data_IF_739474893349
#
_entry.id   IF_739474893349
#
_cell.length_a   1.000
_cell.length_b   1.000
_cell.length_c   1.000
_cell.angle_alpha   90.00
_cell.angle_beta   90.00
_cell.angle_gamma   90.00
#
_symmetry.space_group_name_H-M   'P 1'
#
loop_
_entity.id
_entity.type
_entity.pdbx_description
1 polymer ?
#
# COMPACT_ATOMS: atom_id res chain seq x y z
N UNK A 1 17.77 -18.81 13.09
CA UNK A 1 16.46 -18.90 13.71
C UNK A 1 15.44 -18.74 12.59
N UNK A 2 14.92 -19.44 12.34
CA UNK A 2 13.75 -19.36 11.10
C UNK A 2 12.85 -18.13 11.58
N UNK A 3 13.55 -17.05 10.50
CA UNK A 3 13.12 -15.98 10.40
C UNK A 3 11.83 -16.05 9.11
N UNK A 4 10.81 -15.02 9.68
CA UNK A 4 9.67 -15.05 8.78
C UNK A 4 9.71 -15.30 6.94
N UNK A 5 10.75 -14.58 6.51
CA UNK A 5 11.62 -14.27 5.58
C UNK A 5 12.06 -15.40 5.05
N UNK A 6 12.68 -16.79 5.38
CA UNK A 6 12.83 -17.87 4.84
C UNK A 6 11.53 -18.33 4.35
N UNK A 7 10.62 -18.74 5.33
CA UNK A 7 9.63 -19.42 5.07
C UNK A 7 8.41 -18.47 3.79
N UNK A 8 8.69 -17.17 3.53
CA UNK A 8 8.30 -16.93 2.51
C UNK A 8 9.18 -16.70 1.24
N UNK A 9 10.24 -16.86 1.37
CA UNK A 9 10.97 -17.36 0.28
C UNK A 9 10.98 -18.77 -0.53
N UNK A 10 10.49 -19.61 0.71
CA UNK A 10 10.42 -21.18 0.12
C UNK A 10 8.46 -20.74 -0.65
N UNK A 11 7.91 -20.64 -0.31
CA UNK A 11 6.64 -20.18 -0.46
C UNK A 11 6.62 -19.79 -2.33
N UNK A 12 7.52 -18.46 -2.33
CA UNK A 12 8.12 -17.99 -3.57
C UNK A 12 8.58 -19.13 -4.50
N UNK A 13 9.49 -19.54 -4.05
CA UNK A 13 9.86 -21.11 -5.16
C UNK A 13 8.96 -21.85 -5.71
N UNK A 14 8.00 -22.14 -4.61
CA UNK A 14 7.14 -23.19 -5.52
C UNK A 14 6.30 -22.20 -6.55
N UNK A 15 5.89 -21.00 -6.59
CA UNK A 15 5.45 -20.46 -7.45
C UNK A 15 6.31 -20.12 -9.03
N UNK A 16 7.73 -19.99 -8.07
CA UNK A 16 9.04 -19.90 -9.38
C UNK A 16 8.65 -21.35 -9.98
N UNK A 17 8.36 -22.42 -9.72
CA UNK A 17 8.61 -23.63 -9.81
C UNK A 17 7.58 -24.11 -11.37
N UNK A 18 6.12 -23.37 -10.20
CA UNK A 18 4.67 -23.27 -11.24
C UNK A 18 4.91 -22.34 -12.51
N UNK A 19 5.87 -21.50 -12.94
CA UNK A 19 5.95 -21.18 -14.15
C UNK A 19 7.44 -21.50 -14.40
N UNK A 20 7.96 -22.62 -14.23
CA UNK A 20 9.29 -22.72 -14.72
C UNK A 20 10.57 -22.07 -14.48
N UNK A 21 10.58 -20.99 -13.82
CA UNK A 21 11.72 -19.88 -13.25
C UNK A 21 12.85 -21.05 -12.47
N UNK A 22 13.68 -20.76 -12.59
CA UNK A 22 15.27 -21.20 -12.46
C UNK A 22 15.91 -20.12 -11.16
N UNK A 23 15.69 -19.13 -11.40
CA UNK A 23 15.82 -17.71 -10.51
C UNK A 23 15.27 -16.60 -11.14
N UNK A 24 14.28 -15.61 -10.41
CA UNK A 24 14.05 -14.15 -9.52
C UNK A 24 14.91 -13.31 -9.48
N UNK A 25 15.23 -12.23 -10.09
CA UNK A 25 15.56 -10.50 -9.55
C UNK A 25 14.18 -10.25 -9.25
N UNK A 26 14.27 -10.03 -7.59
CA UNK A 26 13.25 -8.94 -7.03
C UNK A 26 14.04 -7.41 -6.67
N UNK A 27 13.27 -6.46 -7.15
CA UNK A 27 14.25 -5.71 -7.14
C UNK A 27 12.77 -4.43 -6.67
N UNK A 28 11.60 -4.55 -6.55
CA UNK A 28 10.56 -3.92 -6.03
C UNK A 28 11.26 -3.58 -4.46
N UNK A 29 11.51 -2.96 -3.96
CA UNK A 29 11.40 -2.40 -2.37
C UNK A 29 10.92 -3.06 -1.58
N UNK A 30 9.27 -3.11 -2.06
CA UNK A 30 8.69 -3.59 -0.92
C UNK A 30 8.53 -5.43 -0.71
N UNK A 31 9.07 -5.86 -2.00
CA UNK A 31 8.85 -7.45 -2.61
C UNK A 31 10.40 -7.72 -1.62
N UNK A 32 11.31 -6.83 -1.64
CA UNK A 32 12.63 -7.09 -1.06
C UNK A 32 12.82 -7.65 0.30
N UNK A 33 12.21 -6.17 1.22
CA UNK A 33 11.86 -6.18 2.30
C UNK A 33 11.23 -7.41 2.77
N UNK A 34 9.98 -8.06 2.34
CA UNK A 34 8.88 -9.01 2.41
C UNK A 34 9.66 -10.15 2.22
N UNK A 35 11.07 -9.88 1.54
CA UNK A 35 11.85 -11.80 1.51
C UNK A 35 12.95 -11.84 2.26
N UNK A 36 13.33 -10.43 2.57
CA UNK A 36 14.60 -10.60 3.34
C UNK A 36 14.86 -9.47 4.50
N UNK A 37 13.86 -8.70 5.09
CA UNK A 37 13.98 -7.62 5.91
C UNK A 37 15.23 -6.25 5.67
N UNK A 38 15.34 -6.43 4.02
CA UNK A 38 16.30 -5.81 3.79
C UNK A 38 15.78 -4.30 3.73
N UNK A 39 16.11 -3.28 3.72
CA UNK A 39 15.25 -1.70 2.91
C UNK A 39 14.44 -2.11 2.88
N UNK A 40 13.37 -0.89 3.02
CA UNK A 40 11.72 -0.90 2.31
C UNK A 40 11.73 0.68 1.72
N UNK A 41 13.14 1.03 1.73
CA UNK A 41 12.42 2.34 0.77
C UNK A 41 13.99 2.48 -0.34
N UNK A 42 13.31 2.79 -1.46
CA UNK A 42 14.26 3.41 -2.18
C UNK A 42 14.05 5.28 -2.50
N UNK A 43 14.66 5.60 -2.26
CA UNK A 43 14.88 6.98 -2.33
C UNK A 43 14.59 8.08 -3.16
N UNK A 44 15.13 7.32 -4.63
CA UNK A 44 15.20 7.77 -6.00
C UNK A 44 15.45 6.28 -6.54
N UNK A 45 15.13 6.54 -8.22
CA UNK A 45 15.45 5.08 -8.97
C UNK A 45 17.04 5.09 -9.34
N UNK A 46 18.25 6.20 -8.68
CA UNK A 46 19.31 6.51 -9.17
C UNK A 46 20.18 6.02 -7.91
N UNK A 47 19.33 6.18 -7.01
CA UNK A 47 20.17 5.95 -5.67
C UNK A 47 19.34 4.44 -4.77
N UNK A 48 18.49 3.84 -5.58
CA UNK A 48 18.49 2.23 -4.99
C UNK A 48 19.73 1.59 -4.78
N UNK A 49 19.64 0.82 -3.66
CA UNK A 49 20.39 0.10 -3.68
C UNK A 49 19.68 -1.22 -3.06
N UNK A 50 20.27 -2.44 -3.24
CA UNK A 50 19.36 -3.90 -2.75
C UNK A 50 18.65 -4.25 -3.85
N UNK A 51 18.62 -5.48 -4.29
CA UNK A 51 18.18 -6.51 -5.11
C UNK A 51 18.33 -7.84 -4.69
N UNK A 52 16.98 -8.94 -4.22
CA UNK A 52 17.19 -10.16 -4.18
C UNK A 52 17.71 -10.76 -5.39
N UNK A 53 18.80 -11.86 -5.45
CA UNK A 53 18.01 -13.08 -6.93
C UNK A 53 17.84 -14.30 -6.00
N UNK A 54 16.37 -14.86 -6.02
CA UNK A 54 16.06 -15.85 -5.02
C UNK A 54 16.13 -17.24 -6.15
N UNK A 55 16.50 -18.07 -6.06
CA UNK A 55 17.32 -19.68 -7.05
C UNK A 55 15.97 -20.55 -6.33
N UNK A 56 15.55 -21.30 -7.38
CA UNK A 56 14.83 -22.24 -7.11
C UNK A 56 15.29 -23.44 -6.44
N UNK A 57 16.94 -23.62 -6.04
CA UNK A 57 17.71 -24.57 -5.31
C UNK A 57 17.97 -24.20 -4.19
N UNK A 58 17.02 -22.76 -3.66
CA UNK A 58 17.59 -22.18 -2.21
C UNK A 58 19.21 -21.62 -1.94
N UNK A 59 19.80 -21.45 -3.33
CA UNK A 59 21.08 -20.56 -3.14
C UNK A 59 20.50 -18.90 -3.27
N UNK A 60 19.70 -17.93 -2.13
CA UNK A 60 19.46 -16.88 -2.66
C UNK A 60 20.63 -16.05 -2.39
N UNK A 61 20.19 -15.04 -3.35
CA UNK A 61 21.70 -13.49 -2.29
C UNK A 61 21.14 -12.73 -2.37
N UNK A 62 21.31 -11.95 -1.43
CA UNK A 62 21.25 -10.29 -1.01
C UNK A 62 22.33 -9.77 -2.01
N UNK A 63 21.49 -8.82 -3.14
CA UNK A 63 22.70 -7.82 -3.59
C UNK A 63 22.40 -6.67 -3.60
N UNK A 64 24.38 -6.07 -3.26
CA UNK A 64 23.93 -4.35 -3.24
C UNK A 64 25.33 -3.81 -2.94
N UNK A 65 25.53 -2.29 -3.22
CA UNK A 65 26.60 -1.78 -2.93
C UNK A 65 27.48 -1.75 -1.86
N UNK A 66 28.32 -1.37 -1.62
CA UNK A 66 29.60 -1.06 -0.32
C UNK A 66 28.79 -0.38 0.53
N UNK A 67 27.88 0.75 0.51
CA UNK A 67 27.05 1.91 0.97
C UNK A 67 27.06 0.92 2.07
N UNK A 68 26.28 -0.01 1.99
CA UNK A 68 25.30 -0.76 2.60
C UNK A 68 25.39 -2.56 3.34
N UNK A 69 26.62 -2.86 3.27
CA UNK A 69 27.21 -3.93 3.57
C UNK A 69 27.38 -4.47 4.86
N UNK A 70 27.53 -3.14 5.39
CA UNK A 70 27.23 -3.66 7.34
C UNK A 70 25.56 -4.18 7.38
N UNK A 71 24.85 -3.21 7.07
CA UNK A 71 23.35 -3.32 7.41
C UNK A 71 22.98 -5.12 6.20
N UNK A 72 23.14 -5.47 5.49
CA UNK A 72 23.04 -6.82 4.79
C UNK A 72 23.78 -8.07 5.41
N UNK A 73 24.89 -7.69 6.22
CA UNK A 73 25.15 -8.64 7.17
C UNK A 73 24.68 -8.60 8.37
N UNK A 74 24.22 -8.24 9.11
CA UNK A 74 23.19 -8.29 9.90
C UNK A 74 22.06 -9.18 9.53
N UNK A 75 21.35 -9.14 8.47
CA UNK A 75 20.69 -9.94 7.77
C UNK A 75 21.01 -11.43 6.81
N UNK A 76 22.16 -11.69 6.50
CA UNK A 76 21.82 -12.76 5.67
C UNK A 76 23.32 -12.73 6.08
N UNK A 77 24.00 -13.91 5.84
CA UNK A 77 25.24 -14.48 5.86
C UNK A 77 26.42 -14.22 4.44
N UNK A 78 27.18 -13.79 5.10
CA UNK A 78 28.83 -13.01 4.62
C UNK A 78 28.37 -13.35 2.83
N UNK A 79 28.63 -15.23 2.93
CA UNK A 79 28.82 -15.70 1.15
C UNK A 79 27.65 -15.56 0.91
N UNK A 80 26.72 -15.24 0.88
CA UNK A 80 25.07 -14.97 0.45
C UNK A 80 24.75 -13.47 -0.11
N UNK A 81 25.95 -12.74 0.13
CA UNK A 81 26.23 -11.17 -0.38
C UNK A 81 26.91 -11.13 -1.90
N UNK A 82 26.37 -10.43 -2.04
CA UNK A 82 27.02 -10.07 -3.28
C UNK A 82 27.11 -8.39 -3.48
N UNK A 83 28.03 -7.85 -3.14
CA UNK A 83 28.58 -6.39 -3.68
C UNK A 83 28.60 -6.15 -4.43
N UNK A 84 28.24 -5.06 -5.09
CA UNK A 84 28.22 -5.05 -6.72
C UNK A 84 29.60 -3.43 -6.29
N UNK A 85 29.92 -3.31 -7.87
CA UNK A 85 30.19 -2.33 -8.19
C UNK A 85 29.96 -1.60 -8.86
N UNK A 86 29.98 -0.22 -10.02
CA UNK A 86 29.90 0.42 -10.83
C UNK A 86 28.39 -0.15 -11.98
N UNK A 87 28.73 -1.52 -11.93
CA UNK A 87 28.34 -2.04 -13.06
C UNK A 87 26.78 -3.10 -12.44
N UNK A 88 26.32 -3.03 -11.49
CA UNK A 88 25.07 -3.66 -10.97
C UNK A 88 24.02 -4.37 -11.68
N UNK A 89 24.10 -4.28 -13.30
CA UNK A 89 23.44 -4.96 -14.21
C UNK A 89 24.08 -6.18 -14.22
N UNK A 90 25.32 -6.09 -14.78
CA UNK A 90 26.26 -7.19 -15.07
C UNK A 90 26.47 -8.12 -14.55
N UNK A 91 26.97 -7.40 -13.30
CA UNK A 91 27.17 -8.62 -12.27
C UNK A 91 26.26 -9.27 -11.41
N UNK A 92 24.74 -8.37 -11.29
CA UNK A 92 23.78 -9.21 -10.94
C UNK A 92 22.95 -10.32 -12.05
N UNK A 93 23.38 -9.88 -13.35
CA UNK A 93 22.71 -11.13 -14.30
C UNK A 93 24.28 -12.13 -14.65
N UNK A 94 25.77 -12.09 -14.16
CA UNK A 94 26.19 -13.29 -14.06
C UNK A 94 25.87 -13.95 -12.86
N UNK A 95 25.50 -13.34 -11.75
CA UNK A 95 24.49 -13.95 -10.44
C UNK A 95 23.64 -14.93 -11.00
N UNK A 96 22.87 -14.37 -11.59
CA UNK A 96 21.76 -15.04 -11.96
C UNK A 96 21.94 -16.17 -13.22
N UNK A 97 22.87 -16.19 -14.00
CA UNK A 97 23.28 -17.26 -14.86
C UNK A 97 24.03 -18.38 -14.18
N UNK A 98 24.50 -18.33 -13.05
CA UNK A 98 24.91 -19.47 -12.00
C UNK A 98 23.47 -19.95 -11.13
N UNK A 99 22.51 -19.27 -10.96
CA UNK A 99 21.59 -20.08 -10.74
C UNK A 99 20.11 -20.80 -11.66
N UNK A 100 20.54 -20.50 -13.25
CA UNK A 100 19.87 -21.50 -14.26
C UNK A 100 19.91 -20.62 -15.62
N UNK A 101 19.15 -20.84 -16.50
CA UNK A 101 19.15 -20.51 -17.27
C UNK A 101 17.41 -20.23 -17.77
N UNK A 102 16.23 -19.97 -17.23
CA UNK A 102 15.16 -19.53 -17.15
C UNK A 102 15.03 -18.72 -15.66
N UNK A 103 15.13 -17.24 -16.57
CA UNK A 103 15.43 -16.14 -15.31
C UNK A 103 14.41 -15.29 -15.19
N UNK A 104 13.23 -14.89 -14.39
CA UNK A 104 12.72 -13.98 -14.06
C UNK A 104 13.39 -12.45 -13.40
N UNK A 105 12.31 -11.60 -13.62
CA UNK A 105 12.58 -10.33 -13.37
C UNK A 105 11.35 -9.73 -13.11
N UNK A 106 10.93 -8.50 -12.39
CA UNK A 106 9.91 -7.87 -11.52
C UNK A 106 10.41 -6.40 -12.95
N UNK A 107 9.72 -6.62 -14.10
CA UNK A 107 9.58 -6.24 -15.65
C UNK A 107 8.68 -4.62 -15.18
N UNK A 108 8.01 -4.70 -14.35
CA UNK A 108 7.27 -3.40 -14.40
C UNK A 108 7.77 -2.13 -13.32
N UNK A 109 9.02 -3.11 -12.36
CA UNK A 109 10.18 -1.72 -11.85
C UNK A 109 11.29 -1.67 -12.67
N UNK A 110 11.95 -2.74 -12.82
CA UNK A 110 12.81 -2.89 -13.55
C UNK A 110 13.18 -1.42 -14.79
N UNK A 111 13.72 -1.14 -14.85
CA UNK A 111 14.06 0.28 -15.95
C UNK A 111 14.98 -0.54 -17.39
N UNK A 112 14.49 -0.07 -18.58
CA UNK A 112 14.36 -0.88 -19.80
C UNK A 112 16.20 -0.95 -20.01
N UNK A 113 16.98 0.12 -19.30
CA UNK A 113 17.82 -0.10 -19.69
C UNK A 113 19.07 -0.87 -18.89
N UNK A 114 18.52 -1.13 -17.53
CA UNK A 114 18.75 -2.29 -16.29
C UNK A 114 18.77 -3.39 -17.03
N UNK A 115 17.43 -3.48 -17.62
CA UNK A 115 16.92 -5.02 -18.09
C UNK A 115 17.97 -5.27 -19.65
N UNK A 116 18.27 -4.29 -20.32
CA UNK A 116 19.01 -4.63 -21.41
C UNK A 116 20.15 -4.59 -20.79
N UNK A 117 21.00 -4.64 -20.07
CA UNK A 117 22.37 -4.64 -19.38
C UNK A 117 22.24 -5.73 -19.01
N UNK A 118 21.36 -6.13 -17.95
CA UNK A 118 21.04 -7.38 -17.65
C UNK A 118 21.26 -8.70 -18.50
N UNK A 119 20.35 -8.60 -19.87
CA UNK A 119 20.55 -9.19 -20.83
C UNK A 119 22.00 -8.90 -21.78
N UNK A 120 22.77 -8.63 -21.91
CA UNK A 120 23.77 -8.25 -22.39
C UNK A 120 24.74 -9.61 -21.16
N UNK A 121 24.66 -9.21 -19.98
CA UNK A 121 25.33 -10.42 -18.66
C UNK A 121 25.18 -11.53 -18.62
N UNK A 122 23.88 -11.58 -19.12
CA UNK A 122 23.02 -13.17 -19.16
C UNK A 122 23.66 -14.19 -20.37
N UNK A 123 23.88 -13.17 -21.49
CA UNK A 123 24.05 -13.84 -22.97
C UNK A 123 22.81 -14.72 -22.98
N UNK A 124 23.52 -15.55 -24.72
CA UNK A 124 22.46 -16.50 -25.59
C UNK A 124 22.34 -17.80 -24.93
N UNK A 125 22.65 -18.28 -23.94
CA UNK A 125 22.50 -19.32 -22.94
C UNK A 125 21.45 -19.50 -21.99
N UNK A 126 20.31 -17.69 -21.89
CA UNK A 126 19.37 -17.92 -20.50
C UNK A 126 18.33 -16.89 -21.49
N UNK A 127 17.28 -17.48 -20.94
CA UNK A 127 15.92 -16.40 -21.48
C UNK A 127 15.43 -15.83 -20.62
N UNK A 128 15.43 -14.60 -20.64
CA UNK A 128 14.98 -13.63 -19.75
C UNK A 128 13.54 -13.24 -19.84
N UNK A 129 12.93 -13.22 -18.62
CA UNK A 129 11.52 -13.22 -19.11
C UNK A 129 10.65 -12.10 -17.62
N UNK A 130 9.65 -11.96 -17.89
CA UNK A 130 8.58 -11.28 -17.15
C UNK A 130 8.12 -11.85 -15.71
N UNK A 131 7.89 -11.77 -15.04
CA UNK A 131 8.04 -12.57 -13.82
C UNK A 131 7.15 -11.71 -12.66
N UNK A 132 6.73 -10.52 -13.06
CA UNK A 132 5.76 -9.88 -12.02
C UNK A 132 4.37 -10.79 -11.55
N UNK A 133 3.92 -10.12 -10.00
CA UNK A 133 2.90 -10.24 -9.76
C UNK A 133 3.52 -11.41 -8.18
N UNK A 134 4.42 -12.37 -8.64
CA UNK A 134 4.87 -13.87 -8.17
C UNK A 134 4.48 -13.22 -6.72
N UNK A 135 5.42 -12.44 -5.79
CA UNK A 135 5.92 -11.74 -4.30
C UNK A 135 4.71 -11.02 -4.03
N UNK A 136 3.76 -10.46 -4.80
CA UNK A 136 2.56 -9.88 -4.63
C UNK A 136 1.36 -10.59 -4.46
N UNK A 137 1.42 -11.42 -5.09
CA UNK A 137 0.31 -12.94 -4.66
C UNK A 137 0.93 -13.37 -3.24
N UNK A 138 1.83 -13.59 -2.58
CA UNK A 138 2.14 -13.56 -1.45
C UNK A 138 1.81 -12.62 -0.28
N UNK A 139 1.79 -11.53 -0.79
CA UNK A 139 1.65 -10.02 0.33
C UNK A 139 0.42 -9.95 0.36
N UNK A 140 -0.56 -10.67 -0.65
CA UNK A 140 -2.03 -10.15 -1.04
C UNK A 140 -2.64 -10.79 0.73
N UNK A 141 -2.20 -12.38 1.38
CA UNK A 141 -2.44 -12.72 1.67
C UNK A 141 -1.40 -12.66 3.27
N UNK A 142 -1.94 -11.93 4.08
CA UNK A 142 -1.13 -11.31 5.22
C UNK A 142 -0.87 -11.90 6.58
N UNK A 143 0.10 -12.88 7.02
CA UNK A 143 0.44 -13.45 7.95
C UNK A 143 0.55 -12.71 9.33
N UNK A 144 0.14 -13.51 10.39
CA UNK A 144 0.06 -13.04 11.58
C UNK A 144 1.07 -11.86 12.26
N UNK A 145 2.21 -12.00 11.77
CA UNK A 145 3.28 -10.79 12.15
C UNK A 145 2.93 -9.75 11.48
N UNK A 146 2.07 -9.74 9.95
CA UNK A 146 2.18 -8.79 9.34
C UNK A 146 0.61 -7.96 9.77
N UNK A 147 -0.44 -8.94 10.30
CA UNK A 147 -1.79 -8.52 10.54
C UNK A 147 -1.13 -7.44 12.17
N UNK A 148 -0.62 -8.11 13.25
CA UNK A 148 -0.47 -7.57 14.54
C UNK A 148 0.63 -6.19 13.66
N UNK A 149 1.76 -6.21 13.32
CA UNK A 149 2.56 -4.50 12.90
C UNK A 149 0.90 -3.64 11.99
N UNK A 150 -0.03 -4.33 10.98
CA UNK A 150 -1.47 -3.35 10.40
C UNK A 150 -1.82 -3.24 11.66
N UNK A 151 -2.84 -3.89 12.66
CA UNK A 151 -3.14 -3.39 13.84
C UNK A 151 -2.39 -2.02 14.96
N UNK A 152 -1.05 -2.08 14.63
CA UNK A 152 -0.08 -1.14 15.26
C UNK A 152 -0.10 -0.15 14.65
N UNK A 153 -0.12 -0.09 13.40
CA UNK A 153 -0.44 1.25 12.34
C UNK A 153 -2.14 1.97 12.49
N UNK A 154 -2.31 1.25 11.88
CA UNK A 154 -4.17 1.50 12.17
C UNK A 154 -4.76 1.97 14.06
N UNK A 155 -3.87 1.46 15.09
CA UNK A 155 -4.51 1.88 16.12
C UNK A 155 -3.85 3.43 16.42
N UNK A 156 -2.32 3.54 16.06
CA UNK A 156 -1.36 4.91 15.93
C UNK A 156 -2.51 5.73 15.00
N UNK A 157 -3.21 5.43 13.59
CA UNK A 157 -3.78 6.52 13.20
C UNK A 157 -5.22 6.75 13.42
N UNK A 158 -6.20 5.94 14.26
CA UNK A 158 -6.77 6.08 15.03
C UNK A 158 -6.91 6.91 16.32
N UNK A 159 -5.92 7.05 16.79
CA UNK A 159 -5.76 7.91 17.91
C UNK A 159 -4.94 9.19 17.46
N UNK A 160 -4.75 9.27 16.61
CA UNK A 160 -4.20 10.64 15.76
C UNK A 160 -5.68 11.12 15.32
N UNK A 161 -6.70 10.63 14.48
CA UNK A 161 -7.78 11.44 14.06
C UNK A 161 -8.65 11.84 15.12
N UNK A 162 -8.29 10.62 16.43
CA UNK A 162 -9.12 11.15 17.52
C UNK A 162 -9.01 12.73 18.16
N UNK A 163 -7.32 13.26 18.65
CA UNK A 163 -6.94 13.95 19.07
C UNK A 163 -7.17 15.04 17.71
N UNK A 164 -6.64 14.65 16.66
CA UNK A 164 -7.69 16.12 15.44
C UNK A 164 -8.62 16.55 15.36
N UNK A 165 -9.71 15.69 15.74
CA UNK A 165 -10.97 15.85 16.50
C UNK A 165 -11.34 16.85 17.54
N UNK A 166 -10.71 16.39 18.34
CA UNK A 166 -10.93 16.61 19.78
C UNK A 166 -10.13 17.97 20.37
N UNK A 167 -8.89 18.30 19.67
CA UNK A 167 -7.96 19.45 19.87
C UNK A 167 -7.65 20.29 18.61
N UNK A 168 -8.09 19.93 17.36
CA UNK A 168 -7.03 20.33 16.38
C UNK A 168 -7.82 21.17 15.27
N UNK A 169 -9.41 20.63 15.18
CA UNK A 169 -10.46 21.13 14.09
C UNK A 169 -10.41 22.27 15.08
N UNK A 170 -10.00 23.87 14.91
CA UNK A 170 -10.74 25.03 15.58
C UNK A 170 -10.34 26.30 13.79
N UNK A 171 -11.11 26.83 14.09
CA UNK A 171 -11.79 27.85 12.84
C UNK A 171 -9.91 28.75 12.91
N UNK A 172 -9.91 28.99 11.85
CA UNK A 172 -8.64 30.12 11.37
C UNK A 172 -7.06 29.26 11.13
N UNK A 173 -7.03 27.80 11.44
CA UNK A 173 -6.13 27.10 11.08
C UNK A 173 -6.19 26.93 9.45
N UNK A 174 -4.64 26.69 8.83
CA UNK A 174 -5.10 26.18 7.34
C UNK A 174 -5.02 24.47 7.17
N UNK A 175 -5.36 24.23 5.85
CA UNK A 175 -5.15 22.93 5.91
C UNK A 175 -3.60 22.48 5.86
N UNK A 176 -2.35 23.60 5.31
CA UNK A 176 -1.21 23.07 5.89
C UNK A 176 -0.57 23.03 7.23
N UNK A 177 -1.57 23.53 7.90
CA UNK A 177 -1.09 23.67 9.42
C UNK A 177 -1.92 22.49 9.89
N UNK A 178 -2.69 22.37 9.65
CA UNK A 178 -2.93 20.72 9.99
C UNK A 178 -2.39 19.59 9.59
N UNK A 179 -1.86 19.96 8.39
CA UNK A 179 -1.25 18.73 7.60
C UNK A 179 -0.21 18.10 8.64
N UNK A 180 0.72 19.40 8.68
CA UNK A 180 1.94 19.55 9.71
C UNK A 180 1.68 18.98 10.94
N UNK A 181 0.67 20.01 11.59
CA UNK A 181 0.65 18.73 12.89
C UNK A 181 -0.18 17.60 13.14
N UNK A 182 -0.41 16.79 12.11
CA UNK A 182 -0.60 15.33 11.93
C UNK A 182 0.61 14.61 11.29
N UNK A 183 1.68 15.20 10.75
CA UNK A 183 2.53 14.11 10.56
C UNK A 183 3.68 14.28 11.55
N UNK A 184 3.67 15.90 12.64
CA UNK A 184 4.13 15.64 14.06
C UNK A 184 3.64 14.72 14.52
N UNK A 185 2.44 14.63 14.92
CA UNK A 185 1.32 13.83 16.02
C UNK A 185 2.23 12.53 15.55
N UNK A 186 2.25 12.02 13.86
CA UNK A 186 2.60 11.11 14.08
C UNK A 186 4.43 10.32 14.45
N UNK A 187 4.94 11.20 14.18
CA UNK A 187 6.18 10.87 14.82
C UNK A 187 6.44 11.23 15.79
N UNK A 188 6.17 12.21 16.72
CA UNK A 188 5.77 11.88 18.03
C UNK A 188 5.64 10.69 18.45
N UNK A 189 4.56 9.94 18.12
CA UNK A 189 3.80 8.92 18.71
C UNK A 189 4.19 7.17 18.17
N UNK A 190 5.75 7.70 17.29
CA UNK A 190 6.19 6.34 17.09
C UNK A 190 5.69 5.76 15.89
N UNK A 191 5.32 5.96 14.90
CA UNK A 191 5.19 6.28 13.46
C UNK A 191 6.86 6.61 12.78
N UNK A 192 7.34 5.89 11.91
CA UNK A 192 8.60 5.95 11.05
C UNK A 192 8.47 6.81 10.05
N UNK A 193 6.99 7.32 9.08
CA UNK A 193 6.92 8.14 8.82
C UNK A 193 5.13 8.25 8.52
N UNK A 194 4.98 9.17 7.51
CA UNK A 194 3.58 8.66 6.47
C UNK A 194 3.79 7.96 5.78
N UNK A 195 2.80 7.13 5.77
CA UNK A 195 2.07 6.13 4.33
C UNK A 195 2.36 6.96 2.86
N UNK A 196 1.58 8.38 3.28
CA UNK A 196 1.41 9.03 1.89
C UNK A 196 1.63 10.31 2.45
N UNK A 197 1.06 11.44 1.53
CA UNK A 197 1.44 12.64 1.74
C UNK A 197 0.00 13.03 2.48
N UNK A 198 -0.53 13.69 3.48
CA UNK A 198 -1.84 13.78 4.10
C UNK A 198 -2.66 14.92 3.27
N UNK A 199 -4.07 14.27 3.44
CA UNK A 199 -4.88 15.20 2.51
C UNK A 199 -5.51 15.53 3.87
N UNK A 200 -5.79 17.14 3.27
CA UNK A 200 -6.40 17.97 4.44
C UNK A 200 -7.04 19.12 3.78
N UNK A 201 -8.03 18.56 2.84
CA UNK A 201 -9.22 19.64 2.39
C UNK A 201 -10.98 19.95 2.80
N UNK A 202 -10.91 21.81 2.71
CA UNK A 202 -11.52 22.18 3.14
C UNK A 202 -12.71 22.93 2.00
N UNK A 203 -13.77 22.96 2.61
CA UNK A 203 -15.06 23.28 1.62
C UNK A 203 -14.36 22.99 0.24
N UNK A 204 -15.05 23.24 -1.02
CA UNK A 204 -14.32 23.51 -2.00
C UNK A 204 -13.42 21.82 -2.85
N UNK A 205 -12.36 22.32 -1.41
CA UNK A 205 -11.05 21.64 -1.49
C UNK A 205 -11.29 20.24 -1.62
N UNK A 206 -12.37 19.88 -0.16
CA UNK A 206 -12.60 18.01 -0.69
C UNK A 206 -13.25 17.88 -1.71
N UNK A 207 -13.96 18.48 -2.57
CA UNK A 207 -14.42 18.18 -3.90
C UNK A 207 -13.16 17.56 -4.52
N UNK A 208 -11.82 17.40 -4.41
CA UNK A 208 -10.85 17.32 -4.89
C UNK A 208 -10.23 15.48 -4.26
N UNK A 209 -10.50 14.23 -4.83
CA UNK A 209 -9.96 12.98 -3.91
C UNK A 209 -8.53 13.35 -3.17
N UNK A 210 -8.14 13.65 -4.39
CA UNK A 210 -6.24 13.98 -4.15
C UNK A 210 -6.31 15.30 -3.99
N UNK A 211 -6.72 16.32 -3.36
CA UNK A 211 -6.19 17.42 -2.55
C UNK A 211 -5.02 17.33 -2.16
N UNK A 212 -4.19 18.69 -2.46
CA UNK A 212 -2.84 18.79 -2.03
C UNK A 212 -3.30 20.08 -0.65
N UNK A 213 -2.76 20.04 0.81
CA UNK A 213 -3.25 20.68 2.13
C UNK A 213 -2.67 21.99 1.15
N UNK A 214 -3.44 23.14 1.16
CA UNK A 214 -2.68 24.72 1.31
C UNK A 214 -3.13 25.72 2.28
N UNK A 215 -3.12 26.81 1.89
CA UNK A 215 -3.65 27.83 2.70
C UNK A 215 -4.89 28.36 3.19
N UNK A 216 -5.91 27.46 2.48
CA UNK A 216 -7.21 27.89 2.98
C UNK A 216 -7.93 27.63 4.07
N UNK A 217 -8.56 28.12 5.07
CA UNK A 217 -8.48 28.29 6.53
C UNK A 217 -9.84 27.53 7.16
N UNK A 218 -9.92 26.90 7.76
CA UNK A 218 -10.83 26.05 8.52
C UNK A 218 -12.07 27.20 8.67
N UNK A 219 -13.24 27.44 8.63
CA UNK A 219 -13.87 28.56 8.88
C UNK A 219 -14.93 27.90 10.19
N UNK A 220 -15.37 29.32 10.91
CA UNK A 220 -16.25 29.06 11.54
C UNK A 220 -17.48 27.80 11.61
N UNK A 221 -18.28 27.38 10.64
CA UNK A 221 -19.14 26.64 10.05
C UNK A 221 -18.39 25.76 8.50
N UNK A 222 -18.34 24.80 8.30
CA UNK A 222 -17.84 24.27 7.22
C UNK A 222 -17.18 22.95 7.42
N UNK A 223 -16.89 22.07 6.06
CA UNK A 223 -16.47 20.87 6.47
C UNK A 223 -15.14 20.64 6.05
N UNK A 224 -13.83 19.85 6.96
CA UNK A 224 -12.83 19.73 6.48
C UNK A 224 -12.12 17.85 5.99
N UNK A 225 -12.31 17.57 5.15
CA UNK A 225 -12.00 15.87 4.76
C UNK A 225 -10.40 15.79 4.89
N UNK A 226 -10.31 14.66 5.72
CA UNK A 226 -8.70 14.62 6.19
C UNK A 226 -8.76 13.26 5.70
N UNK A 227 -7.57 12.71 4.68
CA UNK A 227 -6.87 11.67 4.55
C UNK A 227 -6.04 11.24 4.33
N UNK A 228 -5.05 10.32 5.59
CA UNK A 228 -4.27 10.46 6.36
C UNK A 228 -3.68 8.43 6.78
N UNK A 229 -2.48 8.20 6.42
CA UNK A 229 -1.91 7.03 6.67
C UNK A 229 -0.55 7.32 7.39
N UNK A 230 0.24 6.29 8.09
CA UNK A 230 1.47 6.38 9.18
C UNK A 230 1.98 4.75 9.00
N UNK A 231 3.30 4.84 8.83
CA UNK A 231 4.13 3.87 9.20
C UNK A 231 4.49 3.01 10.13
N UNK A 232 4.28 2.34 10.87
CA UNK A 232 4.84 1.39 12.10
C UNK A 232 4.55 -0.06 11.49
N UNK A 233 6.47 -0.67 12.14
CA UNK A 233 6.83 -1.37 12.25
C UNK A 233 7.31 -2.17 10.33
N UNK A 234 6.88 -0.84 9.30
CA UNK A 234 7.20 -1.26 7.76
C UNK A 234 6.19 -1.30 7.60
N UNK A 235 4.38 -1.58 8.28
CA UNK A 235 3.33 -1.61 7.50
C UNK A 235 2.55 -0.29 7.57
N UNK A 236 1.97 0.26 6.58
CA UNK A 236 1.01 1.38 6.39
C UNK A 236 -0.50 1.13 6.94
N UNK A 237 -0.64 2.36 7.66
CA UNK A 237 -2.02 2.24 7.41
C UNK A 237 -2.57 3.48 6.70
N UNK A 238 -4.04 3.38 6.55
CA UNK A 238 -4.65 4.42 5.45
C UNK A 238 -6.46 4.62 6.04
N UNK A 239 -6.66 5.94 6.47
CA UNK A 239 -7.99 5.98 6.98
C UNK A 239 -8.56 7.45 6.40
N UNK A 240 -9.39 7.85 5.78
CA UNK A 240 -10.75 9.12 5.82
C UNK A 240 -11.13 9.44 6.32
N UNK A 241 -11.47 10.58 7.22
CA UNK A 241 -12.92 11.03 7.77
C UNK A 241 -12.85 12.72 7.38
N UNK A 242 -14.51 12.64 7.05
CA UNK A 242 -14.66 14.42 6.79
C UNK A 242 -15.45 14.59 8.13
N UNK A 243 -15.26 15.93 8.76
CA UNK A 243 -15.16 16.64 9.38
C UNK A 243 -16.15 17.63 9.38
N UNK A 244 -17.30 18.28 10.37
CA UNK A 244 -18.07 19.41 10.24
C UNK A 244 -17.30 20.25 11.58
N UNK A 245 -16.97 21.17 11.53
CA UNK A 245 -16.03 22.21 12.19
C UNK A 245 -17.64 23.22 12.61
N UNK A 246 -17.84 23.36 13.84
CA UNK A 246 -18.90 24.43 14.00
C UNK A 246 -20.67 23.69 14.53
N UNK A 247 -21.17 24.04 14.33
CA UNK A 247 -22.94 23.40 15.22
C UNK A 247 -23.58 23.27 14.08
N UNK A 248 -23.70 23.95 13.28
CA UNK A 248 -24.73 24.16 11.85
C UNK A 248 -24.16 23.71 10.54
N UNK A 249 -24.08 22.32 10.79
CA UNK A 249 -23.93 21.43 9.41
C UNK A 249 -25.09 21.28 8.78
N UNK A 250 -24.74 22.28 7.12
CA UNK A 250 -25.65 22.19 6.09
C UNK A 250 -26.49 20.53 5.58
N UNK A 251 -27.74 20.75 5.20
CA UNK A 251 -28.48 19.81 4.79
C UNK A 251 -27.85 19.17 3.87
N UNK A 252 -26.94 19.56 2.88
CA UNK A 252 -26.19 18.68 2.09
C UNK A 252 -25.04 17.88 2.48
N UNK A 253 -24.45 18.25 3.25
CA UNK A 253 -23.75 17.52 4.42
C UNK A 253 -24.21 16.19 5.15
N UNK A 254 -25.24 16.28 5.87
CA UNK A 254 -25.63 15.43 6.69
C UNK A 254 -26.15 14.35 5.52
N UNK A 255 -27.28 15.15 4.55
CA UNK A 255 -27.11 13.71 3.26
C UNK A 255 -26.52 12.64 2.87
N UNK A 256 -25.23 13.72 2.81
CA UNK A 256 -24.49 13.18 1.54
C UNK A 256 -23.35 12.25 2.81
N UNK A 257 -23.10 12.60 3.95
CA UNK A 257 -22.17 11.63 5.32
C UNK A 257 -23.75 10.33 5.21
N UNK A 258 -24.95 10.40 5.28
CA UNK A 258 -25.75 9.92 5.53
C UNK A 258 -25.20 8.29 4.07
N UNK A 259 -25.45 9.37 3.23
CA UNK A 259 -25.01 8.25 1.94
C UNK A 259 -23.74 7.39 1.76
N UNK A 260 -23.04 8.02 1.93
CA UNK A 260 -21.23 7.35 2.34
C UNK A 260 -21.45 6.86 3.16
N UNK A 261 -21.87 6.83 4.30
CA UNK A 261 -21.38 5.60 5.48
C UNK A 261 -22.91 4.53 5.11
N UNK A 262 -23.98 4.36 3.90
CA UNK A 262 -24.48 3.74 3.85
C UNK A 262 -23.92 2.67 2.80
N UNK A 263 -23.52 3.35 1.61
CA UNK A 263 -22.41 2.38 1.09
C UNK A 263 -21.36 1.93 1.51
N UNK A 264 -20.69 2.34 2.22
CA UNK A 264 -19.78 1.81 3.15
C UNK A 264 -20.62 0.54 4.00
N UNK A 265 -21.44 0.66 4.70
CA UNK A 265 -21.97 -0.42 5.42
C UNK A 265 -22.41 -1.51 4.42
N UNK A 266 -23.36 -1.47 3.04
CA UNK A 266 -23.85 -2.01 2.17
C UNK A 266 -22.30 -2.80 1.76
N UNK A 267 -21.22 -2.33 1.42
CA UNK A 267 -20.20 -3.57 1.53
C UNK A 267 -19.79 -4.04 2.32
N UNK A 268 -19.58 -3.96 3.63
CA UNK A 268 -18.77 -4.51 4.64
C UNK A 268 -19.79 -5.37 5.39
N UNK A 269 -21.06 -5.41 5.32
CA UNK A 269 -21.88 -6.49 5.59
C UNK A 269 -22.28 -7.59 4.50
N UNK A 270 -21.79 -7.99 3.44
CA UNK A 270 -21.56 -8.79 2.59
C UNK A 270 -19.94 -9.29 2.65
N UNK A 271 -19.17 -8.53 2.56
CA UNK A 271 -17.53 -8.63 2.74
C UNK A 271 -17.02 -9.94 3.22
N UNK A 272 -16.69 -10.82 2.96
CA UNK A 272 -16.52 -12.44 3.47
C UNK A 272 -15.76 -13.07 2.33
N UNK A 273 -14.95 -14.25 2.78
CA UNK A 273 -14.46 -14.93 1.65
C UNK A 273 -15.42 -15.61 0.66
N UNK A 274 -14.77 -15.61 -0.56
CA UNK A 274 -15.56 -15.96 -1.51
C UNK A 274 -16.07 -14.61 -2.63
N UNK A 275 -16.62 -13.75 -1.87
CA UNK A 275 -17.51 -12.42 -2.29
C UNK A 275 -16.60 -11.84 -3.58
N UNK A 276 -16.85 -11.98 -4.70
CA UNK A 276 -16.02 -11.37 -5.90
C UNK A 276 -16.11 -10.10 -5.67
N UNK A 277 -14.48 -9.68 -5.84
CA UNK A 277 -14.02 -8.55 -5.37
C UNK A 277 -14.84 -7.27 -5.98
N UNK A 278 -15.44 -7.51 -7.33
CA UNK A 278 -15.97 -6.13 -8.14
C UNK A 278 -17.35 -6.04 -7.67
N UNK A 279 -17.96 -7.17 -6.75
CA UNK A 279 -19.59 -7.28 -6.01
C UNK A 279 -19.36 -5.84 -5.05
N UNK A 280 -18.34 -5.61 -3.81
CA UNK A 280 -17.98 -5.05 -3.00
C UNK A 280 -18.15 -3.48 -3.41
N UNK A 281 -17.63 -3.16 -4.72
CA UNK A 281 -18.22 -2.40 -5.43
C UNK A 281 -19.05 -1.68 -5.90
N UNK A 282 -19.92 -2.83 -6.38
CA UNK A 282 -21.48 -2.80 -6.88
C UNK A 282 -22.57 -2.53 -5.56
N UNK A 283 -22.03 -3.02 -4.28
CA UNK A 283 -23.08 -3.07 -3.24
C UNK A 283 -23.07 -1.12 -3.19
N UNK A 284 -21.35 -1.24 -2.58
CA UNK A 284 -21.75 0.79 -2.74
C UNK A 284 -22.40 1.47 -3.55
N UNK A 285 -21.87 1.29 -4.57
CA UNK A 285 -22.32 1.73 -5.68
C UNK A 285 -23.87 1.91 -5.89
N UNK A 286 -24.65 0.87 -5.69
CA UNK A 286 -25.79 0.27 -5.67
C UNK A 286 -26.46 1.58 -5.01
N UNK A 287 -25.93 1.91 -3.75
CA UNK A 287 -26.80 2.56 -3.08
C UNK A 287 -26.61 4.10 -3.48
N UNK A 288 -25.44 4.89 -3.82
CA UNK A 288 -25.76 6.00 -4.81
C UNK A 288 -26.48 5.82 -5.84
N UNK A 289 -26.48 5.12 -7.27
CA UNK A 289 -27.63 4.74 -7.89
C UNK A 289 -29.03 5.12 -7.33
N UNK A 290 -29.34 3.90 -6.37
CA UNK A 290 -31.15 4.34 -6.01
C UNK A 290 -31.08 6.15 -5.23
N UNK A 291 -30.27 6.47 -4.67
CA UNK A 291 -30.02 7.67 -4.39
C UNK A 291 -30.29 9.07 -5.81
N UNK A 292 -29.62 8.30 -7.24
CA UNK A 292 -29.36 9.59 -8.37
C UNK A 292 -28.02 10.51 -7.99
N UNK A 293 -26.66 10.14 -7.79
CA UNK A 293 -25.80 10.22 -7.19
C UNK A 293 -24.57 9.69 -7.62
N UNK A 294 -24.99 8.95 -8.28
CA UNK A 294 -23.60 8.12 -8.54
C UNK A 294 -22.63 8.30 -9.80
N UNK A 295 -22.96 9.39 -10.05
CA UNK A 295 -22.28 10.27 -10.60
C UNK A 295 -21.21 11.30 -10.10
N UNK A 296 -21.23 11.45 -8.95
CA UNK A 296 -20.34 12.13 -7.98
C UNK A 296 -19.49 10.80 -7.00
N UNK A 297 -19.35 9.68 -7.46
CA UNK A 297 -18.18 8.79 -6.87
C UNK A 297 -17.69 7.91 -8.18
N UNK A 298 -16.17 8.58 -8.31
CA UNK A 298 -15.46 8.64 -9.34
C UNK A 298 -14.29 7.86 -9.08
N UNK A 299 -14.13 7.06 -7.88
CA UNK A 299 -12.95 6.29 -8.23
C UNK A 299 -13.39 4.90 -7.91
N UNK A 300 -12.35 4.08 -7.04
CA UNK A 300 -12.89 2.57 -7.07
C UNK A 300 -13.57 2.36 -5.05
N UNK A 301 -13.57 1.61 -5.09
CA UNK A 301 -14.52 1.11 -3.16
C UNK A 301 -13.12 1.21 -2.51
N UNK A 302 -11.92 0.35 -2.92
CA UNK A 302 -10.68 0.80 -2.28
C UNK A 302 -9.42 -0.37 -2.66
N UNK A 303 -8.89 -0.65 -2.38
CA UNK A 303 -7.38 -1.41 -2.30
C UNK A 303 -6.92 -2.15 -1.28
N UNK A 304 -5.79 -2.81 -1.47
CA UNK A 304 -5.41 -3.56 -0.17
C UNK A 304 -3.89 -2.59 0.40
N UNK A 305 -3.89 -2.90 1.35
CA UNK A 305 -3.20 -2.08 2.40
C UNK A 305 -2.09 -2.83 3.10
N UNK A 306 -0.81 -2.71 3.16
CA UNK A 306 0.16 -3.98 3.73
C UNK A 306 1.85 -2.68 3.82
N UNK A 307 2.93 -3.48 2.96
CA UNK A 307 4.09 -2.57 3.44
C UNK A 307 3.69 -1.25 2.56
N UNK A 308 3.11 -1.81 1.77
CA UNK A 308 2.56 -0.23 0.82
C UNK A 308 1.25 0.04 0.89
N UNK A 309 0.77 1.40 0.92
CA UNK A 309 -0.47 1.82 1.35
C UNK A 309 -1.43 1.45 0.06
N UNK A 310 -0.43 1.24 -2.04
CA UNK A 310 -1.51 0.37 -2.52
C UNK A 310 -0.98 -0.32 -3.03
N UNK A 311 -1.64 -1.37 -2.52
CA UNK A 311 -1.95 -2.87 -3.29
C UNK A 311 -2.34 -3.79 -3.23
N UNK A 312 -2.34 -4.74 -4.06
CA UNK A 312 -3.50 -5.76 -4.54
C UNK A 312 -4.11 -6.19 -3.06
N UNK A 313 -5.33 -6.58 -2.99
CA UNK A 313 -6.42 -6.60 -4.20
C UNK A 313 -6.90 -5.25 -4.38
N UNK A 314 -7.36 -4.86 -5.89
CA UNK A 314 -8.32 -3.45 -5.85
C UNK A 314 -9.92 -4.25 -5.94
N UNK A 315 -10.83 -2.95 -4.96
CA UNK A 315 -12.10 -3.26 -4.89
C UNK A 315 -12.59 -2.36 -5.93
N UNK A 316 -12.30 -2.62 -7.37
CA UNK A 316 -12.46 -1.77 -8.30
C UNK A 316 -14.11 -2.04 -8.82
N UNK A 317 -14.49 -1.66 -10.42
CA UNK A 317 -15.51 -1.95 -11.28
C UNK A 317 -15.34 -3.16 -11.86
N UNK A 318 -14.18 -3.73 -12.13
CA UNK A 318 -13.87 -4.97 -12.84
C UNK A 318 -12.85 -5.82 -12.02
N UNK A 319 -13.66 -7.03 -12.33
CA UNK A 319 -12.01 -8.64 -11.59
C UNK A 319 -13.20 -9.67 -11.60
N UNK A 320 -12.53 -10.45 -11.34
CA UNK A 320 -13.08 -12.06 -11.65
C UNK A 320 -12.28 -12.71 -10.00
N UNK A 321 -11.10 -12.18 -9.06
CA UNK A 321 -10.59 -12.55 -8.14
C UNK A 321 -11.71 -12.33 -7.01
N UNK A 322 -11.60 -13.46 -6.02
CA UNK A 322 -12.68 -13.19 -4.78
C UNK A 322 -11.90 -13.05 -3.80
N UNK A 323 -12.59 -12.13 -2.60
CA UNK A 323 -11.96 -11.81 -1.33
C UNK A 323 -11.46 -13.10 -0.51
N UNK A 324 -10.64 -13.47 0.41
CA UNK A 324 -9.98 -14.49 0.78
C UNK A 324 -9.51 -13.73 2.61
N UNK A 325 -9.36 -15.04 3.02
CA UNK A 325 -9.08 -14.87 4.60
C UNK A 325 -7.68 -14.17 4.85
N UNK A 326 -7.43 -13.24 5.38
CA UNK A 326 -6.21 -12.92 5.41
C UNK A 326 -5.94 -11.36 4.22
N UNK A 327 -7.07 -11.47 3.48
CA UNK A 327 -6.92 -10.15 2.94
C UNK A 327 -7.15 -8.91 3.84
N UNK A 328 -6.23 -7.70 3.12
CA UNK A 328 -6.51 -5.92 4.20
C UNK A 328 -6.54 -5.38 3.08
N UNK A 329 -7.92 -4.88 3.29
CA UNK A 329 -8.73 -4.07 2.07
C UNK A 329 -9.67 -2.66 2.76
N UNK A 330 -8.86 -1.60 1.78
CA UNK A 330 -9.54 -0.55 2.54
C UNK A 330 -11.12 -0.61 1.52
N UNK A 331 -12.02 0.26 2.28
CA UNK A 331 -13.65 0.64 2.03
C UNK A 331 -13.86 2.14 2.34
N UNK A 332 -13.63 2.44 1.12
CA UNK A 332 -13.91 4.59 0.51
C UNK A 332 -14.95 4.65 0.58
N UNK A 333 -16.16 4.50 0.05
CA UNK A 333 -16.71 5.76 -0.99
C UNK A 333 -16.52 6.99 -0.35
N UNK A 334 -16.94 7.47 -1.59
CA UNK A 334 -17.09 9.13 -0.85
C UNK A 334 -17.61 9.86 -2.56
N UNK A 335 -18.32 10.92 -1.70
CA UNK A 335 -19.41 11.54 -3.07
C UNK A 335 -18.50 13.11 -3.32
N UNK A 336 -18.16 13.74 -4.55
CA UNK A 336 -17.58 14.56 -4.71
C UNK A 336 -18.18 15.97 -5.21
N UNK A 337 -19.08 16.58 -4.83
CA UNK A 337 -19.32 17.63 -5.82
C UNK A 337 -18.53 19.25 -5.54
N UNK A 338 -18.20 19.94 -6.71
CA UNK A 338 -17.30 20.79 -7.00
C UNK A 338 -18.13 22.46 -6.12
N UNK A 339 -19.21 22.12 -6.49
CA UNK A 339 -20.01 23.46 -5.86
C UNK A 339 -20.04 23.40 -4.14
N UNK A 340 -19.54 22.70 -3.51
CA UNK A 340 -19.30 23.12 -1.91
C UNK A 340 -18.66 22.06 -1.21
N UNK A 341 -18.04 21.00 -1.66
CA UNK A 341 -17.22 19.86 -1.49
C UNK A 341 -16.96 18.35 -1.55
N UNK A 342 -16.64 17.85 -0.92
CA UNK A 342 -16.58 16.00 -0.78
C UNK A 342 -16.64 15.63 0.49
N UNK A 343 -17.36 14.30 0.28
CA UNK A 343 -17.02 13.35 1.57
C UNK A 343 -16.51 12.11 1.08
N UNK A 344 -15.32 11.52 1.95
CA UNK A 344 -15.08 10.50 1.86
C UNK A 344 -15.29 9.88 3.04
N UNK A 345 -15.50 8.31 3.72
CA UNK A 345 -15.52 7.65 5.00
C UNK A 345 -14.90 6.19 4.56
N UNK A 346 -13.81 6.04 5.25
CA UNK A 346 -12.97 4.77 5.05
C UNK A 346 -12.86 4.09 5.88
N UNK A 347 -13.08 2.64 5.88
CA UNK A 347 -12.60 1.81 7.56
C UNK A 347 -11.59 0.79 6.35
N UNK A 348 -10.60 0.80 6.68
CA UNK A 348 -9.56 -0.90 6.74
C UNK A 348 -9.67 -2.27 7.46
N UNK A 349 -9.99 -3.23 6.03
CA UNK A 349 -10.96 -4.62 6.89
C UNK A 349 -9.81 -5.50 6.75
N UNK A 350 -9.68 -6.43 7.89
CA UNK A 350 -9.40 -7.91 7.53
C UNK A 350 -10.30 -8.89 7.24
N UNK A 351 -10.38 -9.55 6.19
CA UNK A 351 -11.05 -10.65 6.01
C UNK A 351 -10.72 -11.66 6.73
N UNK A 352 -11.41 -12.15 7.88
CA UNK A 352 -11.62 -13.08 8.44
C UNK A 352 -12.63 -14.47 7.83
N UNK A 353 -12.45 -15.52 8.50
CA UNK A 353 -12.92 -16.49 7.71
C UNK A 353 -14.27 -16.85 7.64
N UNK A 354 -15.02 -15.88 8.25
CA UNK A 354 -16.41 -15.55 8.55
C UNK A 354 -16.98 -14.38 7.98
N UNK A 355 -16.67 -13.20 7.86
CA UNK A 355 -16.83 -12.30 7.70
C UNK A 355 -15.50 -11.34 7.49
N UNK A 356 -15.67 -10.32 7.98
CA UNK A 356 -14.57 -8.84 7.83
C UNK A 356 -14.49 -8.25 9.66
N UNK A 357 -13.43 -7.57 10.15
CA UNK A 357 -12.65 -6.73 11.10
C UNK A 357 -12.44 -5.61 10.35
N UNK A 358 -12.95 -4.63 11.32
CA UNK A 358 -12.22 -3.55 10.99
C UNK A 358 -10.88 -3.49 11.67
N UNK A 359 -9.66 -3.08 11.36
CA UNK A 359 -8.41 -2.67 11.93
C UNK A 359 -8.37 -1.35 13.01
#
# INVERSE_FOLDING_TARGET
MNTPYAARRDRLRQLMRARGLDALLVSHAANRFYLSGFELHDVQLNESAGRLVICADGRDWLCTDARYKDAAARLWDEDRILIYGPDAATEIGQLMRRCGSRLGLEAEIVSLNFARSLGRAVGRGAHLQAADGLVEELRVIKDADEIKALERSFALNHAMLRWLEESQLQPGRSEAELAWAIEKYFRDNGASELAFPSIVAVDQNAALPHAIPGEKKLPDNGLVLVDVGCRVDGYCSDQTRTFWVGDAPHKEFRETMKLVRDAQQAALDKMRPGLPLHEAYTLARGVFEKAGVEAWFTHGLGHGVGLETHEAPSLGRRGDKVLQEGMVVTVEPGLYYPQWGGIRWEYTVLITADGNRIL
#
